data_IF_635101219003
#
_entry.id   IF_635101219003
#
_cell.length_a   1.000
_cell.length_b   1.000
_cell.length_c   1.000
_cell.angle_alpha   90.00
_cell.angle_beta   90.00
_cell.angle_gamma   90.00
#
_symmetry.space_group_name_H-M   'P 1'
#
loop_
_entity.id
_entity.type
_entity.pdbx_description
1 polymer ?
#
# COMPACT_ATOMS: atom_id res chain seq x y z
N UNK A 1 -7.39 -16.83 11.11
CA UNK A 1 -8.33 -15.79 11.97
C UNK A 1 -7.23 -14.72 12.16
N UNK A 2 -6.65 -14.81 11.91
CA UNK A 2 -5.27 -13.17 11.90
C UNK A 2 -5.74 -12.64 11.05
N UNK A 3 -6.59 -12.65 9.68
CA UNK A 3 -7.18 -11.47 7.97
C UNK A 3 -8.45 -11.31 8.65
N UNK A 4 -9.25 -11.83 9.54
CA UNK A 4 -10.36 -11.47 9.70
C UNK A 4 -10.44 -9.96 10.11
N UNK A 5 -10.16 -9.68 10.95
CA UNK A 5 -10.52 -7.91 11.98
C UNK A 5 -9.56 -6.87 9.97
N UNK A 6 -8.25 -7.50 9.68
CA UNK A 6 -7.79 -6.57 8.83
C UNK A 6 -9.02 -6.56 7.01
N UNK A 7 -9.67 -7.61 7.07
CA UNK A 7 -10.52 -7.96 5.52
C UNK A 7 -11.45 -7.57 5.99
N UNK A 8 -12.12 -7.48 7.71
CA UNK A 8 -13.54 -6.45 7.91
C UNK A 8 -13.16 -5.19 7.77
N UNK A 9 -11.88 -4.30 7.90
CA UNK A 9 -11.44 -3.10 7.55
C UNK A 9 -11.70 -3.20 5.75
N UNK A 10 -10.98 -3.61 5.46
CA UNK A 10 -10.71 -4.00 3.88
C UNK A 10 -12.38 -3.93 3.26
N UNK A 11 -12.95 -4.57 3.94
CA UNK A 11 -14.59 -4.36 3.40
C UNK A 11 -15.66 -2.39 3.27
N UNK A 12 -14.62 -2.18 4.48
CA UNK A 12 -15.18 -0.80 4.94
C UNK A 12 -14.69 0.26 3.84
N UNK A 13 -13.12 -0.09 3.81
CA UNK A 13 -11.89 0.95 2.86
C UNK A 13 -12.80 0.67 1.46
N UNK A 14 -12.86 -0.38 0.77
CA UNK A 14 -13.61 -1.15 -0.42
C UNK A 14 -14.95 -0.11 -0.78
N UNK A 15 -15.58 -0.30 0.08
CA UNK A 15 -17.12 0.36 -0.01
C UNK A 15 -16.96 2.26 0.02
N UNK A 16 -15.99 2.74 0.76
CA UNK A 16 -15.39 3.62 0.69
C UNK A 16 -15.00 4.50 -0.62
N UNK A 17 -14.20 3.06 -0.81
CA UNK A 17 -13.74 3.71 -2.33
C UNK A 17 -14.84 3.22 -3.76
N UNK A 18 -15.65 2.32 -3.25
CA UNK A 18 -16.67 2.03 -4.13
C UNK A 18 -17.91 3.79 -4.25
N UNK A 19 -17.99 4.25 -3.25
CA UNK A 19 -19.11 4.96 -3.28
C UNK A 19 -17.96 6.54 -4.54
N UNK A 20 -16.86 6.66 -3.48
CA UNK A 20 -16.27 7.69 -3.91
C UNK A 20 -16.24 7.77 -5.53
N UNK A 21 -15.97 6.74 -6.37
CA UNK A 21 -15.79 6.37 -7.81
C UNK A 21 -16.82 6.78 -8.43
N UNK A 22 -18.23 6.51 -7.68
CA UNK A 22 -19.39 7.04 -8.28
C UNK A 22 -19.70 8.30 -8.96
N UNK A 23 -19.39 9.15 -7.30
CA UNK A 23 -19.11 10.07 -6.79
C UNK A 23 -18.49 11.10 -7.90
N UNK A 24 -17.65 10.76 -8.35
CA UNK A 24 -16.36 11.09 -9.03
C UNK A 24 -16.81 10.56 -10.51
N UNK A 25 -17.93 10.29 -10.87
CA UNK A 25 -18.60 9.89 -12.25
C UNK A 25 -18.31 8.34 -12.68
N UNK A 26 -17.62 7.59 -12.82
CA UNK A 26 -17.43 6.09 -13.08
C UNK A 26 -18.50 5.63 -13.44
N UNK A 27 -18.30 4.55 -14.49
CA UNK A 27 -19.49 3.85 -14.12
C UNK A 27 -19.23 2.41 -13.06
N UNK A 28 -20.54 2.01 -12.89
CA UNK A 28 -20.83 0.79 -11.63
C UNK A 28 -19.61 -0.33 -12.02
N UNK A 29 -19.59 -0.62 -13.50
CA UNK A 29 -18.93 -1.79 -14.01
C UNK A 29 -16.94 -1.17 -13.75
N UNK A 30 -17.05 0.14 -14.65
CA UNK A 30 -15.46 0.48 -14.48
C UNK A 30 -14.81 0.36 -12.93
N UNK A 31 -15.18 0.87 -12.26
CA UNK A 31 -15.08 0.69 -11.01
C UNK A 31 -14.84 -0.77 -10.29
N UNK A 32 -15.73 -1.47 -10.68
CA UNK A 32 -15.54 -3.18 -10.12
C UNK A 32 -14.07 -3.76 -10.88
N UNK A 33 -14.35 -3.35 -12.01
CA UNK A 33 -13.30 -4.12 -13.29
C UNK A 33 -12.39 -3.08 -12.61
N UNK A 34 -11.87 -2.50 -12.30
CA UNK A 34 -10.85 -1.45 -11.79
C UNK A 34 -10.72 -2.30 -10.59
N UNK A 35 -11.16 -2.21 -9.11
CA UNK A 35 -10.55 -2.84 -7.86
C UNK A 35 -10.61 -4.34 -8.57
N UNK A 36 -10.63 -4.78 -9.96
CA UNK A 36 -10.89 -6.71 -9.47
C UNK A 36 -8.83 -6.39 -10.07
N UNK A 37 -9.20 -5.89 -11.16
CA UNK A 37 -7.71 -5.62 -12.13
C UNK A 37 -6.41 -5.07 -11.16
N UNK A 38 -6.81 -3.61 -10.78
CA UNK A 38 -5.80 -3.01 -9.80
C UNK A 38 -5.74 -3.46 -8.26
N UNK A 39 -4.88 -4.56 -7.84
CA UNK A 39 -5.47 -4.52 -6.34
C UNK A 39 -3.89 -3.77 -5.99
N UNK A 40 -4.65 -2.52 -5.81
CA UNK A 40 -3.95 -1.19 -4.80
C UNK A 40 -4.63 -0.52 -4.71
N UNK A 41 -5.41 -0.35 -3.76
CA UNK A 41 -6.41 0.77 -3.18
C UNK A 41 -5.67 2.52 -3.06
N UNK A 42 -4.55 2.37 -2.81
CA UNK A 42 -4.03 3.50 -2.73
C UNK A 42 -4.19 4.55 -3.73
N UNK A 43 -3.73 3.88 -4.94
CA UNK A 43 -3.41 4.06 -6.25
C UNK A 43 -5.06 4.73 -7.18
N UNK A 44 -5.72 3.25 -6.65
CA UNK A 44 -7.56 3.57 -7.46
C UNK A 44 -7.93 5.18 -6.48
N UNK A 45 -7.63 5.07 -5.41
CA UNK A 45 -8.21 6.79 -4.79
C UNK A 45 -7.61 7.63 -5.60
N UNK A 46 -5.68 8.07 -5.74
CA UNK A 46 -5.26 9.11 -6.17
C UNK A 46 -5.50 9.19 -7.94
N UNK A 47 -6.08 8.09 -8.31
CA UNK A 47 -6.49 8.07 -9.98
C UNK A 47 -7.67 8.75 -9.82
N UNK A 48 -8.94 8.45 -8.72
CA UNK A 48 -9.88 9.55 -8.75
C UNK A 48 -9.62 10.51 -8.13
N UNK A 49 -8.33 11.38 -7.60
CA UNK A 49 -8.30 12.34 -7.51
C UNK A 49 -8.35 12.77 -8.62
N UNK A 50 -7.82 12.02 -9.52
CA UNK A 50 -7.18 12.92 -10.69
C UNK A 50 -8.56 12.58 -11.96
N UNK A 51 -9.33 12.09 -11.54
CA UNK A 51 -10.55 11.91 -12.39
C UNK A 51 -11.05 12.92 -12.95
N UNK A 52 -11.50 13.47 -14.10
CA UNK A 52 -12.36 14.23 -14.43
C UNK A 52 -12.41 14.48 -16.10
N UNK A 53 -12.94 15.09 -16.61
CA UNK A 53 -13.61 15.30 -18.37
C UNK A 53 -12.15 15.24 -18.83
N UNK A 54 -10.72 15.43 -18.58
CA UNK A 54 -9.99 15.79 -19.28
C UNK A 54 -8.78 14.97 -18.30
N UNK A 55 -8.84 13.75 -18.51
CA UNK A 55 -7.77 12.70 -17.64
C UNK A 55 -6.67 12.60 -18.57
N UNK A 56 -5.26 12.99 -18.10
CA UNK A 56 -3.78 13.12 -18.67
C UNK A 56 -3.41 11.79 -17.56
N UNK A 57 -3.32 10.60 -19.17
CA UNK A 57 -3.06 9.49 -18.98
C UNK A 57 -1.32 9.51 -17.75
N UNK A 58 -0.88 10.27 -19.14
CA UNK A 58 0.81 10.12 -18.01
C UNK A 58 0.86 10.67 -16.88
N UNK A 59 0.60 11.70 -16.30
CA UNK A 59 0.43 12.17 -14.72
C UNK A 59 0.02 10.90 -13.94
N UNK A 60 -1.22 10.62 -14.14
CA UNK A 60 -1.75 9.71 -13.68
C UNK A 60 -1.05 7.50 -13.40
N UNK A 61 -0.28 7.68 -14.80
CA UNK A 61 0.82 6.54 -14.77
C UNK A 61 2.10 6.99 -14.23
N UNK A 62 2.43 7.97 -13.62
CA UNK A 62 3.42 8.27 -13.12
C UNK A 62 3.15 8.29 -11.70
N UNK A 63 2.17 9.01 -11.13
CA UNK A 63 1.36 9.16 -9.44
C UNK A 63 1.16 7.66 -9.21
N UNK A 64 0.55 6.88 -9.57
CA UNK A 64 0.19 5.37 -9.68
C UNK A 64 1.47 4.84 -10.00
N UNK A 65 2.38 4.37 -10.50
CA UNK A 65 3.79 4.14 -10.26
C UNK A 65 4.44 4.51 -9.59
N UNK A 66 4.92 5.67 -8.98
CA UNK A 66 5.48 6.19 -7.68
C UNK A 66 4.86 5.20 -6.64
N UNK A 67 3.46 5.58 -6.28
CA UNK A 67 2.69 4.87 -5.19
C UNK A 67 3.27 3.27 -5.05
N UNK A 68 2.66 2.97 -6.26
CA UNK A 68 3.07 1.31 -6.30
C UNK A 68 4.38 0.63 -6.51
N UNK A 69 5.68 1.81 -6.24
CA UNK A 69 6.90 1.38 -6.53
C UNK A 69 6.86 0.96 -4.99
N UNK A 70 6.61 0.93 -3.73
CA UNK A 70 6.62 0.08 -2.52
C UNK A 70 6.20 -1.11 -2.35
N UNK A 71 5.62 -2.08 -3.40
CA UNK A 71 5.34 -3.36 -3.76
C UNK A 71 6.57 -3.65 -4.45
N UNK A 72 7.79 -2.84 -4.91
CA UNK A 72 8.86 -3.69 -5.25
C UNK A 72 9.91 -3.30 -4.41
N UNK A 73 9.89 -2.63 -3.43
CA UNK A 73 10.17 -2.76 -1.82
C UNK A 73 10.09 -4.11 -0.94
N UNK A 74 8.97 -4.22 -1.04
CA UNK A 74 8.72 -5.01 -0.60
C UNK A 74 8.77 -6.57 -1.03
N UNK A 75 8.42 -6.78 -2.10
CA UNK A 75 8.89 -7.82 -3.38
C UNK A 75 10.52 -8.20 -2.87
N UNK A 76 11.43 -7.15 -2.52
CA UNK A 76 12.84 -7.00 -2.69
C UNK A 76 13.08 -7.45 -0.89
N UNK A 77 12.40 -7.40 -0.34
CA UNK A 77 12.40 -7.46 1.42
C UNK A 77 12.34 -8.94 1.82
N UNK A 78 11.25 -9.68 0.46
CA UNK A 78 10.92 -10.98 0.66
C UNK A 78 11.74 -11.64 -0.40
N UNK A 79 12.72 -11.00 -0.79
CA UNK A 79 13.51 -12.09 -1.59
C UNK A 79 14.33 -12.89 -0.81
N UNK A 80 14.83 -12.97 0.08
CA UNK A 80 15.43 -13.99 1.23
C UNK A 80 14.56 -15.06 1.59
N UNK A 81 13.32 -14.87 1.64
CA UNK A 81 12.07 -15.71 1.86
C UNK A 81 11.42 -16.52 0.95
N UNK A 82 11.75 -15.80 -0.70
CA UNK A 82 11.83 -15.89 -1.66
C UNK A 82 12.49 -17.19 -2.68
N UNK A 83 13.67 -17.17 -2.05
CA UNK A 83 14.76 -17.22 -3.04
C UNK A 83 14.73 -18.69 -4.00
N UNK A 84 14.30 -19.60 -3.10
CA UNK A 84 14.20 -20.84 -3.48
C UNK A 84 12.62 -21.55 -3.87
N UNK A 85 12.03 -20.66 -3.90
CA UNK A 85 10.51 -20.65 -4.33
C UNK A 85 10.78 -20.93 -6.04
N UNK A 86 10.01 -22.04 -6.59
CA UNK A 86 9.95 -21.59 -8.26
C UNK A 86 9.84 -20.40 -8.98
N UNK A 87 10.10 -19.94 -9.92
CA UNK A 87 9.57 -18.55 -10.30
C UNK A 87 8.46 -18.21 -10.64
N UNK A 88 7.38 -19.24 -10.87
CA UNK A 88 6.44 -19.10 -11.42
C UNK A 88 5.05 -18.41 -9.92
N UNK A 89 5.82 -19.73 -9.04
CA UNK A 89 4.87 -19.57 -7.28
C UNK A 89 5.15 -18.72 -6.97
N UNK A 90 7.08 -17.99 -7.41
CA UNK A 90 7.14 -16.80 -6.73
C UNK A 90 6.36 -15.36 -7.42
N UNK A 91 6.34 -15.24 -8.62
CA UNK A 91 5.53 -14.11 -9.31
C UNK A 91 3.94 -14.42 -8.98
N UNK A 92 3.86 -15.22 -8.40
CA UNK A 92 2.09 -15.44 -8.37
C UNK A 92 1.86 -15.29 -6.88
N UNK A 93 3.08 -15.62 -5.81
CA UNK A 93 2.76 -14.98 -4.50
C UNK A 93 2.73 -12.93 -4.22
N UNK A 94 3.79 -12.39 -5.16
CA UNK A 94 3.59 -11.14 -5.20
C UNK A 94 2.69 -10.34 -6.14
N UNK A 95 1.75 -11.25 -7.11
CA UNK A 95 0.74 -10.95 -7.57
C UNK A 95 -0.39 -10.11 -6.23
N UNK A 96 -0.70 -11.00 -5.58
CA UNK A 96 -1.43 -10.81 -4.44
C UNK A 96 -1.19 -9.88 -3.32
N UNK A 97 0.44 -9.47 -3.31
CA UNK A 97 0.80 -8.97 -1.86
C UNK A 97 0.06 -7.79 -2.24
N UNK A 98 0.36 -7.51 -0.15
CA UNK A 98 -0.33 -6.08 -0.25
C UNK A 98 0.28 -5.79 1.31
N UNK A 99 0.32 -4.45 1.28
CA UNK A 99 0.95 -3.86 2.86
C UNK A 99 0.72 -4.74 4.05
N UNK A 100 -0.35 -5.06 3.92
CA UNK A 100 -0.77 -6.21 5.37
C UNK A 100 -0.75 -7.31 5.70
N UNK A 101 -0.50 -8.12 4.34
CA UNK A 101 -0.23 -9.54 4.41
C UNK A 101 1.67 -9.82 4.05
N UNK A 102 1.97 -8.18 3.52
CA UNK A 102 3.33 -8.37 3.75
C UNK A 102 3.62 -7.94 5.52
N UNK A 103 3.19 -7.56 5.88
CA UNK A 103 3.83 -7.11 7.25
C UNK A 103 4.06 -8.18 8.07
N UNK A 104 2.63 -8.82 8.32
CA UNK A 104 2.48 -10.18 8.64
C UNK A 104 3.57 -11.33 8.35
N UNK A 105 4.08 -11.48 7.15
CA UNK A 105 4.66 -12.06 6.20
C UNK A 105 6.18 -12.04 7.14
N UNK A 106 6.97 -10.74 6.70
CA UNK A 106 8.07 -10.05 7.27
C UNK A 106 8.05 -10.57 8.69
N UNK A 107 6.82 -9.81 9.81
CA UNK A 107 7.04 -10.10 11.22
C UNK A 107 6.87 -11.66 11.69
N UNK A 108 6.45 -12.20 10.66
CA UNK A 108 6.72 -13.84 10.93
C UNK A 108 7.95 -14.78 10.71
N UNK A 109 9.29 -13.85 9.14
CA UNK A 109 10.02 -14.04 8.85
C UNK A 109 11.05 -13.77 10.16
N UNK A 110 10.54 -12.74 11.03
CA UNK A 110 11.66 -11.87 11.93
C UNK A 110 11.59 -13.00 12.95
N UNK A 111 11.10 -13.75 13.08
CA UNK A 111 10.80 -15.01 14.26
C UNK A 111 11.16 -15.85 14.24
N UNK A 112 11.59 -16.44 12.59
CA UNK A 112 12.05 -17.80 11.74
C UNK A 112 10.94 -18.77 11.09
N UNK A 113 9.58 -18.23 10.96
CA UNK A 113 8.70 -18.58 10.43
C UNK A 113 8.91 -18.11 8.95
N UNK A 114 8.73 -19.40 8.27
CA UNK A 114 8.65 -18.94 6.80
C UNK A 114 7.32 -18.92 6.07
N UNK A 115 6.50 -18.38 6.43
CA UNK A 115 4.84 -18.53 6.46
C UNK A 115 4.43 -18.03 4.83
N UNK A 116 4.39 -18.67 3.99
CA UNK A 116 4.16 -18.33 2.25
C UNK A 116 2.55 -18.61 2.51
N UNK A 117 1.69 -19.46 3.16
CA UNK A 117 0.29 -19.28 3.02
C UNK A 117 -0.28 -17.62 3.80
N UNK A 118 0.61 -16.78 4.50
CA UNK A 118 -0.05 -15.37 4.37
C UNK A 118 -0.01 -14.68 3.47
N UNK A 119 0.81 -15.06 2.59
CA UNK A 119 1.11 -13.97 1.38
C UNK A 119 0.02 -14.24 0.67
N UNK A 120 -0.58 -15.70 -0.08
CA UNK A 120 -1.12 -16.56 -0.64
C UNK A 120 -2.32 -16.07 -0.07
N UNK A 121 -3.13 -16.75 0.85
CA UNK A 121 -4.53 -17.03 1.45
C UNK A 121 -4.49 -15.63 2.24
N UNK A 122 -3.72 -14.94 2.48
CA UNK A 122 -4.06 -13.62 3.47
C UNK A 122 -4.36 -12.67 1.94
N UNK A 123 -3.62 -13.08 0.90
CA UNK A 123 -3.84 -11.96 -0.10
C UNK A 123 -4.93 -11.88 -0.92
N UNK A 124 -5.10 -13.49 -1.20
CA UNK A 124 -6.74 -13.67 -1.85
C UNK A 124 -7.84 -13.16 -0.82
N UNK A 125 -7.91 -13.25 0.16
CA UNK A 125 -9.08 -12.82 1.49
C UNK A 125 -9.56 -11.11 1.57
N UNK A 126 -8.17 -10.70 1.05
CA UNK A 126 -7.96 -9.29 1.33
C UNK A 126 -8.70 -8.41 0.05
N UNK A 127 -8.10 -9.47 -1.12
CA UNK A 127 -9.06 -8.99 -2.44
C UNK A 127 -10.26 -8.90 -2.82
N UNK A 128 -10.39 -10.30 -2.09
CA UNK A 128 -12.10 -10.78 -2.32
C UNK A 128 -12.59 -9.52 -1.39
N UNK A 129 -12.20 -9.35 0.02
CA UNK A 129 -13.15 -8.40 0.71
C UNK A 129 -12.79 -6.85 0.09
N UNK A 130 -11.98 -6.38 -0.74
CA UNK A 130 -11.73 -5.32 -1.18
C UNK A 130 -12.36 -5.33 -2.29
N UNK A 131 -12.85 -6.42 -3.35
CA UNK A 131 -13.81 -6.61 -4.33
C UNK A 131 -15.56 -6.48 -3.75
N UNK A 132 -15.79 -7.23 -2.88
CA UNK A 132 -16.79 -7.27 -2.13
C UNK A 132 -16.84 -6.24 -1.50
N UNK A 133 -16.57 -5.15 -0.84
CA UNK A 133 -16.30 -3.83 -0.10
C UNK A 133 -16.57 -2.76 -1.50
N UNK A 134 -16.16 -2.91 -2.67
CA UNK A 134 -16.06 -1.86 -3.39
C UNK A 134 -17.45 -1.99 -4.48
N UNK A 135 -17.84 -3.38 -4.17
CA UNK A 135 -19.38 -3.65 -4.70
C UNK A 135 -20.72 -2.82 -3.76
N UNK A 136 -19.79 -3.26 -3.04
CA UNK A 136 -21.15 -2.78 -1.57
C UNK A 136 -21.28 -0.86 -1.80
N UNK A 137 -19.70 -0.19 -2.15
CA UNK A 137 -20.03 0.77 -2.27
C UNK A 137 -20.70 1.52 -3.36
N UNK A 138 -20.31 0.78 -4.58
CA UNK A 138 -21.40 1.26 -5.93
C UNK A 138 -22.66 1.41 -5.75
N UNK A 139 -23.17 0.07 -5.12
CA UNK A 139 -24.64 -0.14 -4.71
C UNK A 139 -24.98 0.47 -3.72
N UNK A 140 -24.70 0.10 -2.49
CA UNK A 140 -25.49 0.94 -1.27
C UNK A 140 -24.62 2.17 -1.05
N UNK A 141 -23.52 2.24 -1.46
CA UNK A 141 -23.06 3.94 -0.41
C UNK A 141 -24.34 4.96 -1.02
N UNK A 142 -24.41 4.89 -1.61
CA UNK A 142 -25.64 6.11 -1.87
C UNK A 142 -26.95 6.24 -0.82
N UNK A 143 -26.92 5.13 -0.20
CA UNK A 143 -27.68 5.02 1.32
C UNK A 143 -27.63 6.01 2.24
N UNK A 144 -26.10 5.90 2.59
CA UNK A 144 -25.40 6.76 2.95
C UNK A 144 -25.68 8.47 2.64
N UNK A 145 -26.75 8.49 4.03
CA UNK A 145 -27.36 10.29 3.64
C UNK A 145 -26.10 11.43 3.95
N UNK A 146 -24.92 11.12 4.82
CA UNK A 146 -24.15 12.05 4.70
C UNK A 146 -22.63 11.54 4.98
N UNK A 147 -21.93 10.95 4.07
CA UNK A 147 -20.67 10.01 4.24
C UNK A 147 -19.23 10.96 4.17
N UNK A 148 -19.17 12.18 4.48
CA UNK A 148 -18.41 13.06 4.72
C UNK A 148 -18.53 12.97 6.30
N UNK A 149 -20.09 13.17 7.16
CA UNK A 149 -20.13 13.43 8.53
C UNK A 149 -19.71 11.86 9.33
N UNK A 150 -19.09 10.69 8.54
CA UNK A 150 -18.77 9.63 8.82
C UNK A 150 -17.23 9.40 8.74
N UNK A 151 -16.50 10.56 8.39
CA UNK A 151 -14.84 10.62 8.11
C UNK A 151 -15.03 9.81 6.47
N UNK A 152 -15.54 9.33 5.68
CA UNK A 152 -15.33 8.76 4.77
C UNK A 152 -14.13 9.32 3.35
N UNK A 153 -13.69 10.54 3.79
CA UNK A 153 -13.17 11.50 2.46
C UNK A 153 -11.55 11.28 3.72
N UNK A 154 -11.87 11.35 4.56
CA UNK A 154 -10.34 10.78 5.53
C UNK A 154 -9.85 9.53 5.76
N UNK A 155 -10.62 8.13 4.72
CA UNK A 155 -10.47 6.84 5.97
C UNK A 155 -8.57 6.63 4.39
N UNK A 156 -8.28 6.83 3.30
CA UNK A 156 -7.40 7.27 2.74
C UNK A 156 -6.01 7.32 3.57
N UNK A 157 -6.12 8.56 4.09
CA UNK A 157 -5.19 9.43 4.76
C UNK A 157 -5.19 8.83 6.11
N UNK A 158 -6.24 8.35 7.10
CA UNK A 158 -5.97 7.39 8.12
C UNK A 158 -5.38 5.96 7.80
N UNK A 159 -5.45 5.75 6.76
CA UNK A 159 -4.84 4.09 6.74
C UNK A 159 -3.47 4.31 6.45
N UNK A 160 -3.39 5.11 5.27
CA UNK A 160 -1.39 5.53 5.30
C UNK A 160 -1.26 5.94 6.75
N UNK A 161 -1.70 6.65 7.39
CA UNK A 161 -1.02 7.17 8.66
C UNK A 161 -0.91 6.11 9.81
N UNK A 162 -1.80 5.42 9.86
CA UNK A 162 -1.66 3.98 10.70
C UNK A 162 -1.12 3.09 10.02
N UNK A 163 -0.59 2.97 8.94
CA UNK A 163 0.16 2.16 8.19
C UNK A 163 1.60 2.55 9.04
N UNK A 164 2.27 3.85 8.71
CA UNK A 164 3.06 4.62 8.75
C UNK A 164 3.59 4.32 10.83
N UNK A 165 2.42 4.77 11.33
CA UNK A 165 2.52 4.97 13.02
C UNK A 165 2.87 3.37 13.54
N UNK A 166 2.35 1.87 12.89
CA UNK A 166 2.12 0.65 13.44
C UNK A 166 4.02 0.55 12.56
N UNK A 167 4.61 1.43 12.12
CA UNK A 167 6.09 0.68 11.49
C UNK A 167 7.58 0.72 12.87
N UNK A 168 8.14 0.11 12.58
CA UNK A 168 9.40 0.66 13.56
C UNK A 168 9.79 1.47 13.75
N UNK A 169 10.24 2.65 14.57
CA UNK A 169 10.50 4.07 14.58
C UNK A 169 11.83 3.51 14.89
N UNK A 170 12.62 4.20 13.59
CA UNK A 170 14.16 4.22 14.12
C UNK A 170 14.47 6.14 13.53
N UNK A 171 15.68 6.27 14.24
CA UNK A 171 16.02 7.77 13.97
C UNK A 171 15.92 7.97 11.87
N UNK A 172 16.02 7.24 11.56
CA UNK A 172 16.43 6.81 9.80
C UNK A 172 14.91 7.11 9.16
N UNK A 173 14.08 6.32 9.93
CA UNK A 173 12.91 6.08 9.18
C UNK A 173 11.89 8.17 9.56
N UNK A 174 12.04 8.58 10.97
CA UNK A 174 11.93 9.58 11.04
C UNK A 174 12.40 10.41 10.07
N UNK A 175 13.56 10.77 9.62
CA UNK A 175 14.21 11.33 8.89
C UNK A 175 13.40 11.47 7.62
N UNK A 176 13.57 10.44 7.11
CA UNK A 176 12.72 9.72 5.51
C UNK A 176 11.05 10.28 6.16
N UNK A 177 10.82 10.16 6.51
CA UNK A 177 9.17 10.63 6.94
C UNK A 177 9.44 12.36 6.94
N UNK A 178 10.09 13.14 8.01
CA UNK A 178 10.17 14.42 7.59
C UNK A 178 10.59 15.14 6.70
N UNK A 179 11.59 14.19 5.83
CA UNK A 179 11.79 14.82 4.42
C UNK A 179 10.79 14.92 3.41
N UNK A 180 10.10 13.36 3.57
CA UNK A 180 9.06 13.15 2.73
C UNK A 180 7.74 14.44 2.77
N UNK A 181 7.22 14.87 3.83
CA UNK A 181 6.52 15.42 4.48
C UNK A 181 7.00 16.74 3.68
N UNK A 182 7.70 17.39 4.06
CA UNK A 182 8.36 18.79 3.64
C UNK A 182 8.44 18.55 2.58
N UNK A 183 8.81 17.87 1.18
CA UNK A 183 8.80 18.02 0.16
C UNK A 183 7.41 18.04 -0.39
N UNK A 184 6.52 16.89 0.30
CA UNK A 184 5.38 17.22 -0.13
C UNK A 184 4.71 18.30 -0.10
N UNK A 185 4.87 18.64 0.93
CA UNK A 185 4.20 20.42 1.49
C UNK A 185 4.86 21.43 0.63
N UNK A 186 5.97 21.42 0.26
CA UNK A 186 6.72 22.35 -0.71
C UNK A 186 6.36 21.80 -2.01
N UNK A 187 6.23 20.80 -2.54
CA UNK A 187 5.38 20.70 -3.84
C UNK A 187 3.90 20.84 -3.70
N UNK A 188 3.06 20.79 -2.65
CA UNK A 188 1.79 21.25 -2.72
C UNK A 188 1.76 22.64 -3.07
N UNK A 189 2.54 23.28 -2.55
CA UNK A 189 2.69 24.68 -2.46
C UNK A 189 3.46 25.63 -3.88
N UNK A 190 4.25 24.82 -4.70
CA UNK A 190 4.86 25.56 -5.81
C UNK A 190 4.87 24.57 -7.04
N UNK A 191 4.57 23.66 -6.76
CA UNK A 191 4.45 22.89 -8.32
C UNK A 191 3.02 22.03 -8.96
N UNK A 192 2.97 22.18 -9.94
CA UNK A 192 1.70 21.85 -10.09
C UNK A 192 0.92 20.58 -8.95
N UNK A 193 -0.72 20.28 -9.24
CA UNK A 193 -1.66 19.07 -8.70
C UNK A 193 -0.87 18.02 -9.25
N UNK A 194 -0.96 17.05 -7.81
CA UNK A 194 -0.52 15.94 -7.64
C UNK A 194 1.09 15.26 -7.75
N UNK A 195 2.00 16.47 -8.21
CA UNK A 195 2.85 16.26 -7.71
C UNK A 195 3.70 16.33 -6.59
N UNK A 196 2.99 16.52 -5.38
CA UNK A 196 3.57 16.19 -4.31
C UNK A 196 3.40 14.64 -3.71
N UNK A 197 2.90 13.65 -4.68
CA UNK A 197 2.86 12.55 -4.25
C UNK A 197 4.26 12.03 -4.93
N UNK A 198 5.02 12.61 -5.94
CA UNK A 198 5.97 12.27 -6.21
C UNK A 198 6.91 12.65 -5.91
N UNK A 199 6.51 13.90 -5.33
CA UNK A 199 7.88 14.91 -4.61
C UNK A 199 8.37 14.00 -3.28
N UNK A 200 7.23 13.26 -2.97
CA UNK A 200 6.81 12.70 -1.36
C UNK A 200 8.00 11.43 -1.32
N UNK A 201 7.65 10.94 -1.92
CA UNK A 201 8.23 9.58 -2.83
C UNK A 201 9.60 9.71 -2.98
N UNK A 202 9.81 10.43 -3.88
CA UNK A 202 11.37 10.55 -3.97
C UNK A 202 12.21 11.01 -2.89
N UNK A 203 12.12 11.86 -2.41
CA UNK A 203 12.46 12.32 -1.22
C UNK A 203 13.00 11.39 0.38
N UNK A 204 11.73 10.85 0.47
CA UNK A 204 11.80 9.32 1.03
C UNK A 204 12.98 8.10 0.68
N UNK A 205 12.57 8.20 -0.82
CA UNK A 205 13.36 6.98 -1.41
C UNK A 205 15.12 7.52 -1.66
N UNK A 206 15.32 8.85 -1.44
CA UNK A 206 16.76 9.21 -1.50
C UNK A 206 17.13 8.86 0.29
N UNK A 207 16.51 9.40 0.82
CA UNK A 207 17.47 9.12 2.19
C UNK A 207 17.13 7.00 2.31
N UNK A 208 16.21 6.59 2.11
CA UNK A 208 16.42 4.90 1.61
C UNK A 208 17.54 4.23 1.38
N UNK A 209 18.14 5.54 0.14
CA UNK A 209 19.28 4.84 -0.64
C UNK A 209 20.38 4.95 0.13
N UNK A 210 20.46 6.35 0.58
CA UNK A 210 22.21 6.84 0.84
C UNK A 210 22.05 6.23 2.19
N UNK A 211 20.99 5.78 2.87
CA UNK A 211 21.32 5.70 4.84
C UNK A 211 20.81 4.43 4.53
N UNK A 212 22.00 3.43 4.26
CA UNK A 212 21.82 1.72 4.90
C UNK A 212 22.26 1.98 6.06
N UNK A 213 21.59 0.75 7.01
CA UNK A 213 21.82 0.55 8.26
C UNK A 213 22.59 -1.27 7.69
N UNK A 214 23.85 -0.83 8.32
CA UNK A 214 24.46 -2.34 8.51
C UNK A 214 23.74 -2.79 9.46
N UNK A 215 23.82 -4.39 9.19
CA UNK A 215 23.31 -5.48 10.27
C UNK A 215 23.95 -5.44 11.08
N UNK A 216 23.26 -5.78 12.05
CA UNK A 216 23.73 -5.70 13.23
C UNK A 216 24.66 -7.20 13.31
N UNK A 217 26.05 -7.19 13.45
CA UNK A 217 26.86 -8.17 13.17
C UNK A 217 26.55 -9.56 13.69
N UNK A 218 26.69 -10.25 12.81
CA UNK A 218 27.30 -11.95 12.69
C UNK A 218 28.03 -11.63 14.38
N UNK A 219 27.68 -11.73 15.53
CA UNK A 219 28.57 -12.42 16.37
C UNK A 219 29.50 -13.19 16.28
N UNK A 220 30.99 -13.02 15.64
CA UNK A 220 31.91 -14.21 16.55
C UNK A 220 31.72 -15.55 16.14
N UNK A 221 31.15 -16.37 15.13
CA UNK A 221 31.70 -17.93 15.31
C UNK A 221 33.42 -17.71 15.47
N UNK A 222 34.04 -18.58 16.16
CA UNK A 222 35.66 -18.59 16.63
C UNK A 222 35.93 -17.46 17.15
N UNK A 223 36.59 -18.36 18.38
CA UNK A 223 37.98 -19.42 18.65
C UNK A 223 37.58 -19.71 19.84
N UNK A 224 37.51 -20.91 19.93
CA UNK A 224 38.38 -21.84 21.10
C UNK A 224 39.15 -22.35 21.29
N UNK A 225 40.23 -21.54 21.85
CA UNK A 225 41.54 -22.03 21.94
C UNK A 225 41.85 -23.13 23.16
N UNK A 226 42.10 -24.10 22.71
CA UNK A 226 42.73 -25.70 23.49
C UNK A 226 42.11 -25.88 24.80
#
# INVERSE_FOLDING_TARGET
MRMLPISLFVVAFGAAFGLAAVQKGLAPLDTILMSTLVFAGASQFATLDMWGAEVSVIPVMVVVFAINSRHLLMGASLYPMLKDVAPAKRYSLLLVLTDANWAIAAQDYQRGNRNLEVILGGGLVLWLAWILGTWLGVYFGGLLQNPKNLGLDMVLGCFLLSMALGGKKSPRILVAWALAALASLAAWKWLPANTHVVAGALAGGVVGFFWLEEKPGKETAGETPT
#
